data_IF_932638573486
#
_entry.id   IF_932638573486
#
_cell.length_a   1.000
_cell.length_b   1.000
_cell.length_c   1.000
_cell.angle_alpha   90.00
_cell.angle_beta   90.00
_cell.angle_gamma   90.00
#
_symmetry.space_group_name_H-M   'P 1'
#
loop_
_entity.id
_entity.type
_entity.pdbx_description
1 polymer ?
#
# COMPACT_ATOMS: atom_id res chain seq x y z
N UNK A 1 16.28 -3.75 2.13
CA UNK A 1 15.46 -4.96 2.00
C UNK A 1 15.81 -5.36 0.85
N UNK A 2 15.70 -4.89 -0.44
CA UNK A 2 15.72 -5.23 -2.20
C UNK A 2 16.63 -5.04 -2.17
N UNK A 3 17.90 -4.61 -2.12
CA UNK A 3 19.23 -5.34 -2.36
C UNK A 3 19.23 -7.08 -1.64
N UNK A 4 19.04 -6.77 -0.57
CA UNK A 4 19.64 -8.21 0.72
C UNK A 4 18.28 -9.01 0.19
N UNK A 5 18.14 -9.52 -0.75
CA UNK A 5 16.34 -10.34 -0.46
C UNK A 5 16.80 -11.80 0.71
N UNK A 6 17.59 -12.29 0.71
CA UNK A 6 18.09 -12.82 2.41
C UNK A 6 17.24 -12.47 3.52
N UNK A 7 17.56 -10.64 4.05
CA UNK A 7 17.07 -10.17 4.83
C UNK A 7 15.04 -10.36 4.89
N UNK A 8 14.62 -10.37 3.75
CA UNK A 8 13.09 -9.99 3.61
C UNK A 8 12.87 -11.29 3.41
N UNK A 9 13.21 -12.48 3.57
CA UNK A 9 12.37 -14.21 2.86
C UNK A 9 10.91 -13.72 3.62
N UNK A 10 10.81 -13.79 5.09
CA UNK A 10 10.07 -13.89 6.14
C UNK A 10 9.55 -11.92 7.08
N UNK A 11 8.88 -12.04 7.90
CA UNK A 11 8.42 -10.58 8.33
C UNK A 11 9.62 -10.27 8.73
N UNK A 12 9.74 -8.58 8.69
CA UNK A 12 11.02 -7.99 9.21
C UNK A 12 10.42 -7.10 10.60
N UNK A 13 11.09 -6.93 11.43
CA UNK A 13 10.82 -6.22 12.37
C UNK A 13 12.11 -4.58 12.84
N UNK A 14 10.48 -3.96 13.03
CA UNK A 14 11.47 -2.53 13.73
C UNK A 14 11.56 -2.53 14.87
N UNK A 15 12.36 -2.49 16.10
CA UNK A 15 11.84 -2.10 17.04
C UNK A 15 12.52 -1.01 17.87
N UNK A 16 11.58 0.05 18.13
CA UNK A 16 12.04 1.32 18.36
C UNK A 16 12.29 1.74 20.26
N UNK A 17 13.21 2.14 20.36
CA UNK A 17 13.14 2.21 21.98
C UNK A 17 13.75 3.75 22.42
N UNK A 18 12.92 4.49 22.58
CA UNK A 18 13.45 5.87 23.29
C UNK A 18 13.05 5.90 24.89
N UNK A 19 14.38 5.95 25.62
CA UNK A 19 14.72 6.10 26.79
C UNK A 19 14.29 4.46 27.26
N UNK A 20 12.82 4.80 27.99
CA UNK A 20 12.29 3.60 28.86
C UNK A 20 10.94 2.80 27.43
N UNK A 21 10.86 3.62 26.73
CA UNK A 21 9.43 3.66 25.34
C UNK A 21 9.91 2.86 24.33
N UNK A 22 9.24 1.11 24.35
CA UNK A 22 9.16 0.85 23.53
C UNK A 22 8.21 0.80 22.55
N UNK A 23 8.41 0.44 20.99
CA UNK A 23 7.21 0.20 19.97
C UNK A 23 8.31 -0.47 18.93
N UNK A 24 7.36 -1.17 18.50
CA UNK A 24 7.89 -2.04 17.29
C UNK A 24 6.36 -2.28 15.95
N UNK A 25 7.51 -2.60 14.80
CA UNK A 25 6.71 -1.94 13.71
C UNK A 25 7.42 -3.40 12.96
N UNK A 26 5.56 -4.44 13.11
CA UNK A 26 6.17 -5.52 11.82
C UNK A 26 5.76 -5.47 10.60
N UNK A 27 6.66 -5.25 9.28
CA UNK A 27 7.14 -5.53 8.32
C UNK A 27 6.57 -6.48 7.42
N UNK A 28 5.46 -7.06 6.67
CA UNK A 28 4.86 -8.59 6.19
C UNK A 28 4.53 -8.20 4.95
N UNK A 29 4.68 -9.18 4.06
CA UNK A 29 5.03 -9.47 2.79
C UNK A 29 3.67 -10.48 2.56
N UNK A 30 3.08 -9.93 1.31
CA UNK A 30 1.72 -10.88 0.83
C UNK A 30 2.65 -11.43 -0.77
N UNK A 31 3.42 -12.44 -0.66
CA UNK A 31 4.03 -13.35 -1.90
C UNK A 31 2.83 -13.94 -3.03
N UNK A 32 1.68 -13.82 -2.13
CA UNK A 32 1.05 -14.43 -3.16
C UNK A 32 0.06 -13.86 -4.21
N UNK A 33 0.19 -12.75 -4.33
CA UNK A 33 -0.08 -11.65 -5.25
C UNK A 33 0.48 -11.08 -5.57
N UNK A 34 0.46 -10.34 -6.88
CA UNK A 34 1.16 -9.61 -8.11
C UNK A 34 0.37 -8.18 -8.76
N UNK A 35 1.24 -7.08 -8.32
CA UNK A 35 2.09 -6.97 -7.30
C UNK A 35 2.44 -7.47 -6.08
N UNK A 36 3.24 -7.74 -5.40
CA UNK A 36 2.99 -7.94 -4.00
C UNK A 36 3.06 -6.97 -2.83
N UNK A 37 2.36 -7.25 -2.04
CA UNK A 37 1.24 -6.27 -1.20
C UNK A 37 2.48 -6.42 0.30
N UNK A 38 2.92 -5.30 0.80
CA UNK A 38 3.33 -5.04 1.94
C UNK A 38 2.55 -4.06 2.86
N UNK A 39 2.57 -5.06 4.34
CA UNK A 39 2.11 -3.85 4.87
C UNK A 39 2.44 -3.87 6.30
N UNK A 40 2.58 -2.60 7.62
CA UNK A 40 3.28 -2.39 8.40
C UNK A 40 2.20 -2.33 9.41
N UNK A 41 2.77 -3.21 10.83
CA UNK A 41 2.10 -3.44 11.88
C UNK A 41 2.47 -2.78 13.00
N UNK A 42 1.37 -1.41 13.83
CA UNK A 42 2.14 -0.66 14.65
C UNK A 42 1.91 -1.68 15.96
N UNK A 43 2.55 -2.12 16.70
CA UNK A 43 2.05 -2.00 18.25
C UNK A 43 1.70 -0.98 19.08
N UNK A 44 0.98 -0.96 19.94
CA UNK A 44 1.03 0.07 21.11
C UNK A 44 2.11 0.27 21.65
N UNK A 45 2.64 1.29 22.47
CA UNK A 45 3.57 1.46 23.45
C UNK A 45 3.63 0.61 24.74
N UNK A 46 4.58 -0.01 25.07
CA UNK A 46 5.70 -0.84 25.94
C UNK A 46 6.71 -0.11 26.53
N UNK A 47 6.42 -0.31 28.20
CA UNK A 47 7.40 0.20 28.95
C UNK A 47 8.61 -0.96 29.58
N UNK A 48 9.67 -0.48 29.35
CA UNK A 48 10.84 -0.99 30.17
C UNK A 48 10.94 -0.52 31.37
N UNK A 49 11.24 -1.49 32.36
CA UNK A 49 10.50 -1.22 33.60
C UNK A 49 11.90 -1.40 34.31
N UNK A 50 12.04 -1.45 35.75
CA UNK A 50 13.68 -1.78 36.28
C UNK A 50 14.52 -2.79 35.62
N UNK A 51 13.79 -4.26 35.06
CA UNK A 51 14.46 -5.23 34.78
C UNK A 51 14.23 -4.92 33.39
N UNK A 52 15.27 -4.07 32.66
CA UNK A 52 14.73 -3.91 31.17
C UNK A 52 15.12 -5.14 30.61
N UNK A 53 15.78 -6.27 30.92
CA UNK A 53 16.34 -6.99 29.57
C UNK A 53 15.10 -8.61 29.87
N UNK A 54 14.64 -8.63 31.27
CA UNK A 54 13.66 -9.43 31.30
C UNK A 54 12.40 -8.95 30.63
N UNK A 55 11.77 -7.90 30.80
CA UNK A 55 10.96 -6.70 29.90
C UNK A 55 11.52 -6.80 28.81
N UNK A 56 12.19 -6.32 28.29
CA UNK A 56 12.49 -6.78 27.17
C UNK A 56 12.10 -8.29 26.47
N UNK A 57 12.69 -8.94 26.79
CA UNK A 57 12.78 -10.65 26.94
C UNK A 57 11.10 -10.91 26.23
N UNK A 58 10.35 -10.85 27.50
CA UNK A 58 8.43 -11.07 27.44
C UNK A 58 8.33 -10.44 26.18
N UNK A 59 8.66 -9.06 25.98
CA UNK A 59 7.78 -8.09 24.90
C UNK A 59 8.13 -9.07 23.68
N UNK A 60 9.55 -9.19 23.55
CA UNK A 60 9.95 -9.84 22.19
C UNK A 60 9.00 -11.32 22.37
N UNK A 61 8.98 -12.42 23.37
CA UNK A 61 8.70 -13.13 23.09
C UNK A 61 7.21 -13.50 22.63
N UNK A 62 6.41 -12.47 23.30
CA UNK A 62 5.20 -11.86 22.52
C UNK A 62 4.89 -11.29 21.38
N UNK A 63 5.67 -10.41 21.15
CA UNK A 63 5.85 -10.08 19.35
C UNK A 63 6.22 -11.15 18.24
N UNK A 64 6.95 -11.69 18.74
CA UNK A 64 7.07 -12.78 17.89
C UNK A 64 6.93 -14.53 17.82
N UNK A 65 5.87 -14.42 18.50
CA UNK A 65 5.26 -16.11 18.62
C UNK A 65 4.28 -15.74 17.66
N UNK A 66 4.60 -17.33 17.53
CA UNK A 66 3.78 -17.69 15.68
C UNK A 66 4.63 -17.36 14.88
N UNK A 67 5.40 -16.27 14.71
CA UNK A 67 6.04 -16.07 13.80
C UNK A 67 7.53 -16.09 12.94
N UNK A 68 7.50 -16.18 11.78
CA UNK A 68 9.17 -16.41 11.63
C UNK A 68 9.49 -15.15 11.10
N UNK A 69 10.77 -14.98 11.20
CA UNK A 69 11.17 -13.53 11.27
C UNK A 69 12.54 -13.66 10.51
N UNK A 70 12.74 -13.02 9.81
CA UNK A 70 14.30 -12.44 8.76
C UNK A 70 15.13 -11.76 9.23
N UNK A 71 14.51 -10.69 9.58
CA UNK A 71 15.47 -9.94 10.70
C UNK A 71 14.57 -8.83 11.19
N UNK A 72 15.76 -8.39 12.41
CA UNK A 72 15.07 -7.10 13.41
C UNK A 72 16.09 -6.60 13.06
N UNK A 73 15.40 -4.69 13.17
CA UNK A 73 16.29 -3.91 13.59
C UNK A 73 15.89 -3.20 14.71
N UNK A 74 16.84 -2.91 15.25
CA UNK A 74 17.15 -1.93 16.73
C UNK A 74 17.29 -0.03 16.37
N UNK A 75 16.54 0.13 16.98
CA UNK A 75 16.53 1.91 16.47
C UNK A 75 16.24 2.84 18.21
N UNK A 76 17.13 3.65 18.31
CA UNK A 76 16.65 4.50 19.49
C UNK A 76 17.50 4.73 20.49
N UNK A 77 18.01 5.49 21.42
CA UNK A 77 18.78 5.34 22.46
C UNK A 77 18.73 4.39 23.44
N UNK A 78 17.09 3.88 23.81
CA UNK A 78 17.23 3.08 25.11
C UNK A 78 17.73 1.54 24.74
N UNK A 79 18.05 1.45 23.06
CA UNK A 79 19.21 0.36 22.90
C UNK A 79 20.84 0.24 23.64
N UNK A 80 20.92 1.83 23.95
CA UNK A 80 22.44 1.54 24.46
C UNK A 80 22.87 1.40 25.56
N UNK A 81 24.31 1.02 25.77
CA UNK A 81 24.73 0.26 26.80
C UNK A 81 25.12 -1.50 26.78
N UNK A 82 25.05 -1.98 28.09
CA UNK A 82 24.94 -3.58 28.17
C UNK A 82 24.52 -4.08 28.58
N UNK A 83 23.03 -3.67 28.75
CA UNK A 83 21.41 -4.49 29.63
C UNK A 83 21.04 -5.35 29.09
N UNK A 84 21.41 -5.46 27.60
CA UNK A 84 20.58 -6.68 26.78
C UNK A 84 21.84 -8.01 27.21
N UNK A 85 21.11 -8.53 27.97
CA UNK A 85 21.99 -10.19 27.80
C UNK A 85 21.05 -11.13 27.46
N UNK A 86 20.12 -11.81 27.78
CA UNK A 86 19.44 -12.90 27.75
C UNK A 86 18.53 -12.67 26.62
N UNK A 87 17.88 -11.18 26.71
CA UNK A 87 16.88 -10.36 25.66
C UNK A 87 17.64 -10.87 23.89
N UNK A 88 19.21 -10.56 23.84
CA UNK A 88 20.10 -10.48 22.85
C UNK A 88 20.42 -11.74 22.11
N UNK A 89 20.01 -12.95 23.00
CA UNK A 89 20.21 -14.22 22.78
C UNK A 89 18.91 -14.94 22.51
N UNK A 90 18.30 -13.95 23.00
CA UNK A 90 16.44 -14.37 21.88
C UNK A 90 16.74 -13.69 20.87
N UNK A 91 16.78 -12.87 20.93
CA UNK A 91 16.65 -11.67 19.58
C UNK A 91 17.64 -11.92 18.48
N UNK A 92 18.37 -12.98 18.62
CA UNK A 92 19.40 -13.37 17.45
C UNK A 92 19.22 -14.81 16.84
N UNK A 93 18.20 -15.59 18.11
CA UNK A 93 17.70 -16.96 17.71
C UNK A 93 17.16 -17.16 16.25
N UNK A 94 17.56 -17.57 15.40
CA UNK A 94 17.26 -17.97 14.21
C UNK A 94 17.12 -16.83 13.25
N UNK A 95 17.92 -15.83 13.12
CA UNK A 95 17.32 -14.72 12.53
C UNK A 95 18.20 -13.75 12.79
N UNK A 96 18.66 -12.42 11.74
CA UNK A 96 19.79 -11.90 12.67
C UNK A 96 19.32 -10.41 12.86
N UNK A 97 19.75 -9.59 13.59
CA UNK A 97 20.06 -8.55 14.15
C UNK A 97 20.36 -7.53 13.95
N UNK A 98 20.05 -6.08 13.92
CA UNK A 98 20.95 -4.81 13.46
C UNK A 98 20.69 -3.64 14.33
N UNK A 99 21.66 -3.12 14.70
CA UNK A 99 21.43 -1.67 15.77
C UNK A 99 21.57 -0.45 14.57
N UNK A 100 20.30 0.09 14.06
CA UNK A 100 20.70 0.63 13.13
C UNK A 100 20.38 2.28 13.83
N UNK A 101 21.70 3.00 12.86
CA UNK A 101 22.29 4.51 13.16
C UNK A 101 21.47 4.91 11.61
N UNK A 102 20.77 5.90 12.02
CA UNK A 102 20.19 6.66 11.05
C UNK A 102 19.10 5.91 10.14
N UNK A 103 18.97 4.94 10.88
CA UNK A 103 17.55 4.16 9.60
C UNK A 103 16.53 5.32 9.15
N UNK A 104 15.98 6.00 9.67
CA UNK A 104 15.17 6.96 9.11
C UNK A 104 15.51 7.52 8.03
N UNK A 105 16.61 8.47 8.12
CA UNK A 105 17.79 9.30 7.26
C UNK A 105 17.25 8.58 5.90
N UNK A 106 17.93 7.31 6.04
CA UNK A 106 18.24 6.24 4.84
C UNK A 106 17.19 5.84 4.57
N UNK A 107 15.91 5.79 5.22
CA UNK A 107 14.69 5.53 4.26
C UNK A 107 14.04 6.32 3.84
N UNK A 108 13.84 7.55 4.14
CA UNK A 108 13.16 8.87 3.49
C UNK A 108 14.28 9.23 2.37
N UNK A 109 15.56 8.94 2.58
CA UNK A 109 16.33 8.98 1.13
C UNK A 109 15.73 8.42 -0.20
N UNK A 110 15.58 6.86 0.73
CA UNK A 110 15.03 6.05 -0.52
C UNK A 110 13.24 5.95 -1.00
N UNK A 111 12.62 6.18 -0.19
CA UNK A 111 11.50 6.90 -0.58
C UNK A 111 11.10 8.35 -1.01
N UNK A 112 11.94 9.34 -0.97
CA UNK A 112 12.03 10.30 -2.46
C UNK A 112 12.63 9.74 -3.60
N UNK A 113 13.77 8.91 -3.61
CA UNK A 113 14.48 8.17 -4.61
C UNK A 113 12.91 6.94 -5.72
N UNK A 114 12.26 6.20 -4.47
CA UNK A 114 11.35 5.46 -5.04
C UNK A 114 10.46 6.72 -5.73
N UNK A 115 9.81 7.72 -5.44
CA UNK A 115 9.29 8.45 -5.97
C UNK A 115 9.18 9.18 -7.14
N UNK A 116 10.94 9.29 -7.42
CA UNK A 116 10.74 9.18 -9.15
C UNK A 116 11.63 7.96 -9.92
N UNK A 117 11.65 6.96 -9.39
CA UNK A 117 11.49 5.95 -9.93
C UNK A 117 10.70 5.03 -9.11
N UNK A 118 9.11 5.06 -10.03
CA UNK A 118 8.21 4.11 -9.19
C UNK A 118 8.11 2.70 -9.55
N UNK A 119 8.62 2.78 -10.96
CA UNK A 119 8.91 1.19 -11.62
C UNK A 119 10.06 0.29 -10.85
N UNK A 120 11.21 0.82 -10.56
CA UNK A 120 11.85 0.33 -9.41
C UNK A 120 11.66 -0.49 -8.09
N UNK A 121 9.95 0.08 -8.13
CA UNK A 121 9.05 -0.45 -6.47
C UNK A 121 8.47 -1.74 -7.10
N UNK A 122 8.77 -2.50 -6.85
CA UNK A 122 7.43 -4.16 -7.45
C UNK A 122 6.38 -4.30 -5.98
N UNK A 123 6.42 -3.42 -5.51
CA UNK A 123 5.32 -3.56 -4.20
C UNK A 123 4.16 -2.66 -4.23
N UNK A 124 3.32 -3.25 -3.48
CA UNK A 124 1.94 -2.08 -3.58
C UNK A 124 1.84 -1.97 -1.96
N UNK A 125 2.32 -1.07 -1.00
CA UNK A 125 2.55 -0.90 0.23
C UNK A 125 1.17 0.03 0.59
N UNK A 126 0.91 -0.57 1.89
CA UNK A 126 -1.20 -0.34 2.27
C UNK A 126 -0.63 -0.02 3.47
N UNK A 127 -0.47 0.71 3.43
CA UNK A 127 -0.48 2.04 4.90
C UNK A 127 -1.50 3.03 5.53
N UNK A 128 -1.73 3.79 6.23
CA UNK A 128 -2.94 4.78 6.54
C UNK A 128 -3.85 5.71 5.29
N UNK A 129 -2.44 5.89 4.44
CA UNK A 129 -3.05 6.92 3.65
C UNK A 129 -2.24 6.47 2.33
N UNK A 130 -2.61 5.20 1.88
CA UNK A 130 -2.60 4.53 0.65
C UNK A 130 -3.94 4.73 0.13
N UNK A 131 -4.62 4.54 -0.62
CA UNK A 131 -5.37 3.41 -1.55
C UNK A 131 -5.49 2.21 -1.02
N UNK A 132 -6.68 1.91 -0.78
CA UNK A 132 -6.76 0.47 -0.43
C UNK A 132 -6.90 -0.51 -1.35
N UNK A 133 -7.59 0.27 -2.41
CA UNK A 133 -8.46 -1.04 -3.76
C UNK A 133 -7.95 -0.14 -5.26
N UNK A 134 -8.21 -0.78 -5.96
CA UNK A 134 -7.82 -0.17 -7.89
C UNK A 134 -10.01 0.25 -7.63
N UNK A 135 -9.92 0.99 -8.56
CA UNK A 135 -10.59 1.53 -9.42
C UNK A 135 -10.55 1.10 -10.77
N UNK A 136 -11.05 0.85 -11.22
CA UNK A 136 -10.99 0.11 -13.19
C UNK A 136 -12.38 0.77 -13.72
N UNK A 137 -12.11 1.05 -15.04
CA UNK A 137 -13.43 0.89 -15.98
C UNK A 137 -12.84 -0.39 -17.45
N UNK A 138 -14.00 -1.45 -17.30
CA UNK A 138 -13.52 -2.19 -18.79
C UNK A 138 -13.78 -1.50 -19.94
N UNK A 139 -12.62 -1.25 -20.76
CA UNK A 139 -12.93 -0.08 -21.82
C UNK A 139 -12.54 -0.69 -23.22
N UNK A 140 -12.99 -0.41 -24.47
CA UNK A 140 -12.43 -0.98 -25.59
C UNK A 140 -11.42 0.25 -26.18
N UNK A 141 -10.39 -0.38 -26.38
CA UNK A 141 -9.08 0.46 -26.42
C UNK A 141 -8.86 -0.33 -28.08
N UNK A 142 -8.66 0.45 -29.30
CA UNK A 142 -8.49 -0.06 -30.41
C UNK A 142 -9.07 -1.61 -30.82
N UNK A 143 -10.47 -1.71 -30.74
CA UNK A 143 -10.90 -3.00 -30.67
C UNK A 143 -10.88 -4.17 -29.99
N UNK A 144 -9.97 -3.85 -28.78
CA UNK A 144 -9.34 -4.51 -28.02
C UNK A 144 -10.00 -4.73 -26.26
N UNK A 145 -10.71 -4.88 -25.49
CA UNK A 145 -11.38 -5.09 -24.21
C UNK A 145 -9.86 -4.83 -23.29
N UNK A 146 -10.22 -3.80 -22.82
CA UNK A 146 -8.68 -4.00 -21.24
C UNK A 146 -9.58 -3.49 -20.15
N UNK A 147 -8.83 -3.01 -19.34
CA UNK A 147 -9.07 -2.62 -17.52
C UNK A 147 -8.43 -1.40 -17.98
N UNK A 148 -8.73 0.05 -17.78
CA UNK A 148 -8.53 1.65 -17.60
C UNK A 148 -8.29 1.61 -16.06
N UNK A 149 -6.88 1.44 -15.32
CA UNK A 149 -6.88 2.06 -14.09
C UNK A 149 -7.37 3.42 -14.02
N UNK A 150 -8.27 4.00 -13.52
CA UNK A 150 -8.40 5.39 -12.75
C UNK A 150 -7.83 5.51 -11.99
N UNK A 151 -8.10 4.66 -10.81
CA UNK A 151 -7.23 4.93 -9.52
C UNK A 151 -6.69 3.43 -9.33
N UNK A 152 -5.15 3.80 -8.86
CA UNK A 152 -4.53 2.77 -8.21
C UNK A 152 -4.53 2.38 -6.74
N UNK A 153 -4.67 1.18 -5.99
CA UNK A 153 -4.05 1.05 -5.07
C UNK A 153 -2.75 1.47 -4.73
N UNK A 154 -2.42 1.51 -3.01
CA UNK A 154 -1.06 1.69 -2.41
C UNK A 154 -0.80 3.09 -2.88
N UNK A 155 -1.40 4.02 -3.87
CA UNK A 155 -0.95 5.46 -3.76
C UNK A 155 -1.74 6.31 -3.12
N UNK A 156 -1.30 7.35 -2.39
CA UNK A 156 -1.29 8.28 -1.73
C UNK A 156 -2.56 8.51 -1.74
N UNK A 157 -4.03 8.55 -1.19
CA UNK A 157 -5.44 9.52 -1.56
C UNK A 157 -5.41 10.45 -1.25
N UNK A 158 -5.00 11.59 -0.69
CA UNK A 158 -5.01 12.90 -1.19
C UNK A 158 -4.02 13.48 -2.12
N UNK A 159 -3.15 12.60 -2.71
CA UNK A 159 -2.16 13.46 -3.74
C UNK A 159 -3.18 12.75 -5.00
N UNK A 160 -3.72 11.37 -5.06
CA UNK A 160 -4.38 10.99 -6.52
C UNK A 160 -5.47 11.11 -6.91
N UNK A 161 -5.54 11.14 -8.31
CA UNK A 161 -6.08 11.81 -8.61
C UNK A 161 -6.42 10.58 -10.29
N UNK A 162 -7.59 10.20 -10.74
CA UNK A 162 -7.61 9.67 -11.76
C UNK A 162 -8.73 10.41 -12.97
N UNK A 163 -8.12 10.25 -13.93
CA UNK A 163 -9.12 11.01 -14.92
C UNK A 163 -9.15 10.15 -16.50
N UNK A 164 -10.34 10.21 -17.11
CA UNK A 164 -10.41 9.68 -18.63
C UNK A 164 -11.41 10.33 -19.24
N UNK A 165 -11.34 10.55 -20.80
CA UNK A 165 -12.69 10.28 -21.25
C UNK A 165 -12.72 9.00 -22.19
N UNK A 166 -14.53 9.33 -22.09
CA UNK A 166 -14.62 7.38 -22.73
C UNK A 166 -15.96 7.80 -23.65
N UNK A 167 -16.03 7.42 -24.80
CA UNK A 167 -17.86 6.84 -25.75
C UNK A 167 -18.06 6.03 -24.79
N UNK A 168 -19.88 6.30 -24.69
CA UNK A 168 -20.19 5.28 -24.64
C UNK A 168 -20.99 4.08 -25.57
N UNK A 169 -20.70 3.13 -25.27
CA UNK A 169 -21.34 2.13 -26.75
C UNK A 169 -22.93 1.31 -26.32
N UNK A 170 -23.68 2.51 -26.00
CA UNK A 170 -24.94 2.54 -26.48
C UNK A 170 -25.91 2.33 -25.05
N UNK A 171 -25.14 1.51 -23.68
CA UNK A 171 -25.99 1.64 -22.58
C UNK A 171 -25.77 3.22 -22.01
N UNK A 172 -26.54 3.47 -21.21
CA UNK A 172 -26.24 4.68 -19.93
C UNK A 172 -26.25 4.52 -18.61
N UNK A 173 -25.11 3.55 -18.56
CA UNK A 173 -24.37 2.81 -17.37
C UNK A 173 -22.89 2.78 -17.69
N UNK A 174 -22.66 2.89 -16.45
CA UNK A 174 -20.95 2.69 -15.96
C UNK A 174 -20.82 1.51 -15.20
N UNK A 175 -19.78 0.94 -15.27
CA UNK A 175 -19.21 -0.06 -14.80
C UNK A 175 -18.35 -0.05 -14.10
N UNK A 176 -17.69 0.52 -12.73
CA UNK A 176 -16.70 0.43 -11.96
C UNK A 176 -16.16 -0.56 -10.96
N UNK A 177 -15.05 -0.90 -11.49
CA UNK A 177 -14.39 -2.59 -11.27
C UNK A 177 -13.34 -2.21 -9.76
N UNK A 178 -14.54 -2.16 -8.43
CA UNK A 178 -13.55 -2.35 -6.74
C UNK A 178 -12.87 -3.57 -6.85
N UNK A 179 -11.43 -3.71 -6.94
CA UNK A 179 -10.52 -4.56 -6.46
C UNK A 179 -9.30 -4.31 -5.80
N UNK A 180 -9.68 -5.22 -4.25
CA UNK A 180 -8.44 -5.39 -3.29
C UNK A 180 -7.05 -5.50 -4.21
N UNK A 181 -6.15 -5.21 -4.01
CA UNK A 181 -5.44 -5.53 -4.51
C UNK A 181 -4.28 -7.05 -4.03
N UNK A 182 -5.04 -7.64 -3.15
CA UNK A 182 -4.90 -9.27 -2.18
C UNK A 182 -5.96 -9.89 -2.86
N UNK A 183 -6.70 -9.89 -3.21
CA UNK A 183 -8.28 -10.36 -4.18
C UNK A 183 -8.57 -10.29 -5.43
N UNK A 184 -8.61 -11.84 -5.73
CA UNK A 184 -8.60 -11.36 -7.30
C UNK A 184 -10.66 -11.31 -7.98
N UNK A 185 -11.32 -11.10 -6.84
CA UNK A 185 -12.35 -10.93 -6.95
C UNK A 185 -12.67 -9.34 -6.87
N UNK A 186 -13.18 -8.95 -7.74
CA UNK A 186 -13.60 -7.66 -7.81
C UNK A 186 -15.39 -7.17 -7.47
N UNK A 187 -15.72 -6.07 -7.13
CA UNK A 187 -17.37 -5.82 -6.88
C UNK A 187 -17.60 -4.82 -8.15
N UNK A 188 -18.25 -5.01 -8.47
CA UNK A 188 -19.13 -4.00 -9.75
C UNK A 188 -20.05 -3.30 -9.14
N UNK A 189 -19.70 -2.02 -9.64
CA UNK A 189 -20.44 -0.51 -8.85
C UNK A 189 -21.10 -0.31 -10.09
N UNK A 190 -21.77 -0.34 -10.61
CA UNK A 190 -22.91 -0.04 -11.64
C UNK A 190 -23.28 1.39 -11.25
N UNK A 191 -23.32 2.66 -12.11
CA UNK A 191 -23.75 4.05 -11.93
C UNK A 191 -24.51 4.41 -13.58
N UNK A 192 -25.98 4.58 -13.41
CA UNK A 192 -27.01 4.68 -14.06
C UNK A 192 -26.79 5.95 -14.76
N UNK A 193 -26.61 6.68 -15.76
CA UNK A 193 -26.66 7.80 -15.99
C UNK A 193 -28.08 8.87 -16.62
N UNK A 194 -28.96 8.85 -15.39
CA UNK A 194 -30.05 9.75 -15.77
C UNK A 194 -30.19 11.03 -16.50
N UNK A 195 -28.84 11.98 -16.29
CA UNK A 195 -29.40 13.43 -16.56
C UNK A 195 -28.39 13.48 -17.88
N UNK A 196 -28.18 12.08 -19.08
CA UNK A 196 -27.84 12.56 -20.29
C UNK A 196 -28.30 12.45 -21.14
N UNK A 197 -28.34 13.05 -22.37
CA UNK A 197 -29.44 13.30 -23.18
C UNK A 197 -29.36 12.27 -23.95
N UNK A 198 -30.59 11.27 -25.13
CA UNK A 198 -30.47 10.30 -25.65
C UNK A 198 -29.11 10.98 -27.19
N UNK A 199 -28.75 10.11 -27.46
CA UNK A 199 -28.01 10.20 -28.87
C UNK A 199 -27.74 8.94 -29.35
N UNK A 200 -27.24 8.77 -30.78
CA UNK A 200 -27.40 7.56 -31.51
C UNK A 200 -25.84 6.99 -30.94
N UNK A 201 -25.78 5.97 -30.75
CA UNK A 201 -24.49 4.84 -30.14
C UNK A 201 -23.30 5.59 -30.44
N UNK A 202 -22.27 5.15 -29.62
CA UNK A 202 -21.29 5.30 -30.04
C UNK A 202 -20.56 7.48 -30.51
N UNK A 203 -21.70 7.85 -29.67
CA UNK A 203 -21.43 9.53 -29.97
C UNK A 203 -21.60 10.20 -28.58
N UNK A 204 -21.87 9.73 -27.66
CA UNK A 204 -21.84 10.32 -26.65
C UNK A 204 -20.51 10.15 -25.75
N UNK A 205 -19.52 11.40 -25.34
CA UNK A 205 -18.15 11.55 -24.94
C UNK A 205 -18.44 12.11 -23.95
N UNK A 206 -18.20 11.46 -23.07
CA UNK A 206 -17.79 11.60 -21.63
C UNK A 206 -16.22 11.86 -20.56
N UNK A 207 -16.53 12.82 -20.02
CA UNK A 207 -15.23 13.08 -18.79
C UNK A 207 -15.45 12.24 -17.74
N UNK A 208 -14.51 11.35 -17.47
CA UNK A 208 -14.80 11.07 -15.91
C UNK A 208 -13.39 11.44 -15.07
N UNK A 209 -13.76 11.69 -13.80
CA UNK A 209 -12.86 12.09 -12.73
C UNK A 209 -12.94 11.23 -11.60
N UNK A 210 -12.02 11.03 -11.03
CA UNK A 210 -12.40 10.15 -9.62
C UNK A 210 -10.92 10.95 -8.84
N UNK A 211 -11.48 10.89 -7.65
CA UNK A 211 -10.96 12.14 -6.33
C UNK A 211 -11.36 10.95 -5.49
N UNK A 212 -9.66 10.49 -5.15
CA UNK A 212 -9.77 10.10 -3.38
C UNK A 212 -10.64 11.43 -2.46
N UNK A 213 -11.32 10.88 -0.97
CA UNK A 213 -11.97 11.76 -0.37
C UNK A 213 -11.60 10.87 0.68
N UNK A 214 -10.78 9.80 0.93
CA UNK A 214 -10.28 8.66 2.04
C UNK A 214 -9.55 7.36 1.57
N UNK A 215 -9.12 6.82 2.01
CA UNK A 215 -8.15 5.74 1.60
C UNK A 215 -9.02 4.60 1.44
N UNK A 216 -10.24 4.64 1.62
CA UNK A 216 -11.59 3.98 0.91
C UNK A 216 -12.77 4.30 0.47
N UNK A 217 -12.75 5.54 -0.10
CA UNK A 217 -13.69 6.31 -1.19
C UNK A 217 -13.03 7.36 -1.45
N UNK A 218 -14.00 7.28 -2.74
CA UNK A 218 -13.42 8.20 -3.95
C UNK A 218 -15.18 8.70 -4.44
N UNK A 219 -14.60 9.95 -4.77
CA UNK A 219 -15.92 10.72 -5.28
C UNK A 219 -15.49 10.81 -6.93
N UNK A 220 -16.63 10.29 -7.68
CA UNK A 220 -16.86 9.94 -9.22
C UNK A 220 -17.41 11.31 -10.00
N UNK A 221 -17.05 11.98 -10.63
CA UNK A 221 -17.51 13.32 -11.65
C UNK A 221 -17.71 12.39 -12.63
N UNK A 222 -19.08 12.95 -13.78
CA UNK A 222 -19.20 12.79 -14.31
C UNK A 222 -19.40 13.82 -15.58
N UNK A 223 -19.11 14.01 -16.45
CA UNK A 223 -19.15 14.96 -17.46
C UNK A 223 -19.76 15.12 -19.07
N UNK A 224 -20.84 15.55 -19.30
CA UNK A 224 -21.20 15.19 -20.76
C UNK A 224 -20.13 16.37 -21.27
N UNK A 225 -19.55 15.83 -22.37
CA UNK A 225 -18.91 16.47 -23.46
C UNK A 225 -19.55 16.74 -24.69
N UNK A 226 -20.84 16.08 -25.08
CA UNK A 226 -21.48 16.17 -26.18
C UNK A 226 -20.98 15.05 -27.37
N UNK A 227 -21.34 15.33 -28.34
CA UNK A 227 -20.67 14.20 -29.17
C UNK A 227 -19.17 14.30 -29.50
N UNK A 228 -19.04 13.09 -29.50
CA UNK A 228 -17.92 12.49 -29.69
C UNK A 228 -17.55 11.65 -31.54
N UNK A 229 -16.64 12.67 -31.65
CA UNK A 229 -16.48 11.58 -33.86
C UNK A 229 -15.35 10.72 -33.43
N UNK A 230 -15.01 9.46 -33.91
CA UNK A 230 -14.44 8.46 -34.21
C UNK A 230 -13.67 9.15 -35.38
N UNK A 231 -12.69 10.14 -35.47
CA UNK A 231 -12.46 9.86 -36.48
C UNK A 231 -11.24 8.50 -37.20
N UNK A 232 -11.81 8.01 -38.08
CA UNK A 232 -11.41 6.94 -38.84
C UNK A 232 -9.80 7.38 -39.41
N UNK A 233 -8.78 7.36 -38.97
CA UNK A 233 -7.25 7.18 -39.74
C UNK A 233 -7.37 6.11 -40.81
#
# INVERSE_FOLDING_TARGET
LNQKPDLWVHDVYLLECNQDNLYYYALSRNMRTTPQVVTIAESSRQALGVDRDADFGRILQKAFENKIISAVYLVGDGFDGDWMKESLVFLCRGRRAFVGKNLYSKGACYGAWIRDNEESWPYIYMGENEMKFNISLKVRNQGRLEFFNLISAGKNWFETRGECEVILNGSCEIDFWKQLPNSREAKIETLELTDIPQRPEKTTRLRITAKPVADDKVEIEIKDLGFGEFYRS
#
